data_IF_230873594697
#
_entry.id   IF_230873594697
#
_cell.length_a   1.000
_cell.length_b   1.000
_cell.length_c   1.000
_cell.angle_alpha   90.00
_cell.angle_beta   90.00
_cell.angle_gamma   90.00
#
_symmetry.space_group_name_H-M   'P 1'
#
loop_
_entity.id
_entity.type
_entity.pdbx_description
1 polymer ?
#
# COMPACT_ATOMS: atom_id res chain seq x y z
N UNK A 1 -3.59 -10.56 24.58
CA UNK A 1 -4.16 -9.92 23.27
C UNK A 1 -2.88 -9.42 22.47
N UNK A 2 -3.04 -10.37 21.24
CA UNK A 2 -2.26 -9.75 19.81
C UNK A 2 -2.58 -8.78 19.12
N UNK A 3 -2.19 -7.98 19.62
CA UNK A 3 -2.05 -6.50 18.99
C UNK A 3 -1.79 -6.84 17.21
N UNK A 4 -2.67 -6.62 16.38
CA UNK A 4 -2.50 -6.95 14.92
C UNK A 4 -1.89 -5.20 14.38
N UNK A 5 -1.43 -5.34 13.39
CA UNK A 5 -0.26 -4.13 13.06
C UNK A 5 -1.13 -2.80 13.03
N UNK A 6 -0.41 -1.77 13.96
CA UNK A 6 -1.12 -0.95 14.21
C UNK A 6 -1.91 0.11 12.85
N UNK A 7 -3.13 0.05 12.66
CA UNK A 7 -3.97 1.10 11.44
C UNK A 7 -4.31 2.51 12.07
N UNK A 8 -4.60 3.38 11.18
CA UNK A 8 -4.69 4.54 11.46
C UNK A 8 -6.36 5.19 10.20
N UNK A 9 -7.23 5.61 11.38
CA UNK A 9 -8.20 6.25 10.40
C UNK A 9 -7.98 7.74 9.88
N UNK A 10 -8.06 7.94 8.81
CA UNK A 10 -8.12 9.17 7.90
C UNK A 10 -9.28 9.76 7.98
N UNK A 11 -9.85 10.50 8.10
CA UNK A 11 -11.24 10.86 7.61
C UNK A 11 -11.34 12.38 6.35
N UNK A 12 -12.03 12.49 5.68
CA UNK A 12 -11.57 14.02 4.55
C UNK A 12 -12.83 13.57 3.98
N UNK A 13 -13.66 15.11 4.66
CA UNK A 13 -14.80 15.89 4.20
C UNK A 13 -14.48 16.95 2.53
N UNK A 14 -15.05 16.45 1.12
CA UNK A 14 -14.38 16.91 0.24
C UNK A 14 -15.32 18.20 0.05
N UNK A 15 -16.32 17.63 0.41
CA UNK A 15 -17.90 18.40 0.23
C UNK A 15 -19.10 17.70 1.45
N UNK A 16 -20.45 18.89 1.78
CA UNK A 16 -20.99 18.82 2.33
C UNK A 16 -21.76 17.18 2.25
N UNK A 17 -22.04 16.81 1.35
CA UNK A 17 -22.34 15.79 1.06
C UNK A 17 -22.08 14.38 0.24
N UNK A 18 -20.00 14.38 0.98
CA UNK A 18 -19.67 13.48 0.73
C UNK A 18 -18.34 13.62 1.90
N UNK A 19 -18.06 12.18 2.24
CA UNK A 19 -17.10 11.66 3.12
C UNK A 19 -16.07 10.66 2.73
N UNK A 20 -15.01 10.67 3.16
CA UNK A 20 -13.84 9.45 2.96
C UNK A 20 -13.45 9.37 3.72
N UNK A 21 -13.69 7.80 4.34
CA UNK A 21 -12.80 7.34 5.41
C UNK A 21 -11.96 6.01 4.53
N UNK A 22 -10.73 7.11 5.27
CA UNK A 22 -9.68 5.76 4.68
C UNK A 22 -8.76 5.26 5.74
N UNK A 23 -8.43 4.08 5.85
CA UNK A 23 -7.88 3.19 6.57
C UNK A 23 -6.79 2.37 6.34
N UNK A 24 -5.27 2.85 7.12
CA UNK A 24 -4.10 2.63 5.93
C UNK A 24 -3.35 2.31 7.71
N UNK A 25 -2.18 1.14 6.78
CA UNK A 25 -1.42 0.58 7.88
C UNK A 25 -0.22 1.71 7.86
N UNK A 26 0.36 2.66 7.36
CA UNK A 26 1.09 3.98 7.41
C UNK A 26 0.43 4.81 8.25
N UNK A 27 1.22 5.39 8.76
CA UNK A 27 1.09 6.73 9.24
C UNK A 27 0.44 7.71 8.53
N UNK A 28 -0.66 8.27 8.49
CA UNK A 28 -0.81 9.30 7.57
C UNK A 28 0.14 10.65 7.61
N UNK A 29 0.36 10.97 6.38
CA UNK A 29 0.98 12.80 6.72
C UNK A 29 -0.04 13.37 7.71
N UNK A 30 0.68 14.08 8.98
CA UNK A 30 0.07 14.68 9.94
C UNK A 30 -0.98 15.71 9.30
N UNK A 31 -2.20 15.98 9.21
CA UNK A 31 -2.60 16.82 8.03
C UNK A 31 -3.42 17.61 9.70
N UNK A 32 -2.70 18.76 8.90
CA UNK A 32 -3.03 20.03 9.84
C UNK A 32 -4.42 20.14 10.82
N UNK A 33 -3.38 19.67 11.96
CA UNK A 33 -4.33 19.90 12.94
C UNK A 33 -4.80 21.69 13.21
N UNK A 34 -6.12 21.85 12.48
CA UNK A 34 -6.80 22.99 13.08
C UNK A 34 -6.97 23.37 14.50
N UNK A 35 -5.81 23.60 15.13
CA UNK A 35 -5.85 24.07 16.53
C UNK A 35 -4.83 25.08 16.74
N UNK A 36 -5.27 26.45 16.19
CA UNK A 36 -5.32 27.67 16.53
C UNK A 36 -4.70 27.84 17.59
N UNK A 37 -3.24 27.58 18.15
CA UNK A 37 -2.78 28.25 19.46
C UNK A 37 -1.00 28.59 18.54
N UNK A 38 -0.73 30.18 18.18
CA UNK A 38 0.71 30.45 17.62
C UNK A 38 1.03 29.79 18.61
N UNK A 39 2.66 29.86 17.73
CA UNK A 39 4.16 29.88 17.52
C UNK A 39 4.59 29.83 16.62
N UNK A 40 4.70 31.29 16.23
CA UNK A 40 5.75 31.27 14.62
C UNK A 40 7.26 30.95 15.26
N UNK A 41 7.72 30.37 15.19
CA UNK A 41 9.13 29.78 14.68
C UNK A 41 9.37 28.66 14.11
N UNK A 42 9.02 27.91 12.49
CA UNK A 42 9.39 26.36 12.30
C UNK A 42 8.58 26.68 10.58
N UNK A 43 9.24 27.64 9.88
CA UNK A 43 9.01 27.05 8.56
C UNK A 43 9.96 26.40 7.85
N UNK A 44 10.70 26.02 8.18
CA UNK A 44 11.91 25.10 7.81
C UNK A 44 11.77 23.73 8.05
N UNK A 45 10.73 23.11 8.63
CA UNK A 45 10.65 21.63 9.17
C UNK A 45 9.70 20.92 8.72
N UNK A 46 8.71 21.45 7.93
CA UNK A 46 7.63 21.23 7.09
C UNK A 46 7.89 19.93 5.70
N UNK A 47 9.24 19.62 5.18
CA UNK A 47 9.65 18.75 3.97
C UNK A 47 10.27 17.02 5.07
N UNK A 48 10.35 16.90 6.15
CA UNK A 48 11.38 16.03 6.53
C UNK A 48 10.36 15.58 7.55
N UNK A 49 9.45 13.99 7.33
CA UNK A 49 9.76 13.13 8.36
C UNK A 49 8.80 11.90 7.04
N UNK A 50 9.12 11.53 6.08
CA UNK A 50 8.93 10.27 5.85
C UNK A 50 9.96 9.74 6.48
N UNK A 51 9.74 9.09 7.48
CA UNK A 51 10.24 8.22 8.67
C UNK A 51 11.91 7.84 7.54
N UNK A 52 12.88 8.41 7.75
CA UNK A 52 14.37 8.03 7.62
C UNK A 52 14.45 6.23 6.89
N UNK A 53 14.11 5.19 8.03
CA UNK A 53 13.38 4.25 7.95
C UNK A 53 13.30 3.38 6.91
N UNK A 54 11.85 4.62 6.08
CA UNK A 54 11.58 3.84 4.99
C UNK A 54 12.09 4.27 3.78
N UNK A 55 12.73 5.38 3.80
CA UNK A 55 13.50 6.18 2.56
C UNK A 55 14.36 4.88 2.31
N UNK A 56 15.49 4.68 3.39
CA UNK A 56 16.66 3.88 3.58
C UNK A 56 16.04 2.87 3.02
N UNK A 57 14.42 2.23 3.90
CA UNK A 57 14.62 0.67 2.83
C UNK A 57 14.01 0.90 1.39
N UNK A 58 13.25 1.50 0.84
CA UNK A 58 13.28 1.94 -0.87
C UNK A 58 14.37 1.93 -1.01
N UNK A 59 15.79 2.90 -0.52
CA UNK A 59 16.70 3.07 -1.13
C UNK A 59 17.24 1.53 -1.42
N UNK A 60 17.73 0.99 -0.25
CA UNK A 60 18.01 -0.37 -0.02
C UNK A 60 17.63 -1.50 -1.22
N UNK A 61 16.19 -1.36 -1.40
CA UNK A 61 15.47 -2.06 -2.32
C UNK A 61 16.11 -1.93 -3.89
N UNK A 62 16.23 -0.47 -4.09
CA UNK A 62 16.61 -0.11 -5.36
C UNK A 62 17.98 -0.21 -5.28
N UNK A 63 19.00 -0.36 -4.77
CA UNK A 63 20.41 -0.74 -4.66
C UNK A 63 20.25 -2.17 -4.56
N UNK A 64 19.70 -3.21 -4.20
CA UNK A 64 19.48 -4.72 -4.63
C UNK A 64 19.13 -5.05 -5.60
N UNK A 65 17.95 -4.08 -6.68
CA UNK A 65 17.79 -4.03 -7.71
C UNK A 65 18.88 -4.18 -8.66
N UNK A 66 19.66 -2.87 -8.96
CA UNK A 66 20.55 -2.15 -9.13
C UNK A 66 21.36 -2.80 -9.15
N UNK A 67 21.91 -3.98 -7.86
CA UNK A 67 22.95 -5.19 -7.94
C UNK A 67 22.61 -6.06 -8.70
N UNK A 68 21.22 -7.00 -8.90
CA UNK A 68 20.65 -7.82 -9.37
C UNK A 68 21.10 -7.93 -11.00
N UNK A 69 21.04 -6.41 -11.61
CA UNK A 69 21.42 -5.98 -13.03
C UNK A 69 22.21 -5.73 -13.32
N UNK A 70 23.30 -5.94 -12.64
CA UNK A 70 25.09 -5.72 -12.65
C UNK A 70 25.37 -7.13 -12.74
N UNK A 71 24.91 -7.70 -11.37
CA UNK A 71 25.73 -9.34 -11.91
C UNK A 71 24.90 -9.94 -13.20
N UNK A 72 23.71 -9.87 -13.60
CA UNK A 72 23.36 -10.58 -14.25
C UNK A 72 24.18 -9.66 -15.79
N UNK A 73 24.54 -8.87 -15.68
CA UNK A 73 25.10 -7.94 -17.30
C UNK A 73 26.50 -8.41 -17.42
N UNK A 74 27.37 -8.94 -15.65
CA UNK A 74 28.57 -9.82 -15.74
C UNK A 74 28.35 -10.81 -16.58
N UNK A 75 27.22 -11.39 -16.34
CA UNK A 75 27.04 -13.32 -16.38
C UNK A 75 26.66 -12.78 -17.72
N UNK A 76 25.87 -12.41 -18.39
CA UNK A 76 25.97 -12.29 -19.80
C UNK A 76 27.55 -11.33 -20.92
N UNK A 77 28.20 -10.57 -20.09
CA UNK A 77 29.93 -10.52 -20.71
C UNK A 77 30.53 -11.69 -20.94
N UNK A 78 30.34 -12.61 -20.06
CA UNK A 78 31.31 -14.04 -19.92
C UNK A 78 30.84 -14.73 -20.88
N UNK A 79 30.02 -14.72 -21.37
CA UNK A 79 28.82 -15.92 -22.21
C UNK A 79 29.18 -15.00 -23.51
N UNK A 80 28.47 -13.85 -23.76
CA UNK A 80 28.37 -12.80 -25.01
C UNK A 80 29.78 -11.86 -25.39
N UNK A 81 30.58 -12.23 -26.07
CA UNK A 81 32.00 -11.31 -25.95
C UNK A 81 31.30 -10.21 -26.95
N UNK A 82 30.58 -9.27 -26.82
CA UNK A 82 30.37 -8.02 -27.42
C UNK A 82 30.69 -6.93 -27.07
N UNK A 83 31.64 -5.95 -27.68
CA UNK A 83 32.12 -4.58 -27.27
C UNK A 83 31.07 -3.27 -26.92
N UNK A 84 29.70 -3.54 -27.02
CA UNK A 84 28.75 -2.57 -26.59
C UNK A 84 28.33 -3.15 -24.88
N UNK A 85 28.44 -4.30 -24.83
CA UNK A 85 27.84 -4.97 -23.27
C UNK A 85 29.24 -4.47 -22.85
N UNK A 86 30.83 -4.73 -23.00
CA UNK A 86 31.45 -4.90 -21.85
C UNK A 86 31.85 -3.11 -21.85
N UNK A 87 31.87 -2.10 -22.61
CA UNK A 87 31.34 -1.15 -22.08
C UNK A 87 30.79 -0.75 -20.79
N UNK A 88 29.63 -1.09 -21.10
CA UNK A 88 28.36 -0.66 -19.74
C UNK A 88 28.89 -1.66 -18.74
N UNK A 89 28.81 -2.86 -18.45
CA UNK A 89 29.52 -3.94 -17.94
C UNK A 89 30.77 -3.25 -17.01
N UNK A 90 31.36 -2.65 -17.47
CA UNK A 90 32.66 -2.04 -17.22
C UNK A 90 32.51 -0.71 -16.16
N UNK A 91 31.24 -0.02 -16.62
CA UNK A 91 31.05 1.37 -16.21
C UNK A 91 30.15 1.06 -14.91
N UNK A 92 29.39 0.20 -15.24
CA UNK A 92 28.36 -0.48 -13.85
C UNK A 92 29.34 -1.11 -12.53
N UNK A 93 30.48 -1.88 -13.24
CA UNK A 93 31.24 -2.17 -12.01
C UNK A 93 32.22 -1.34 -11.43
N UNK A 94 32.68 -0.02 -12.31
CA UNK A 94 33.34 0.91 -11.53
C UNK A 94 32.39 1.75 -10.99
N UNK A 95 31.72 2.20 -10.97
CA UNK A 95 30.13 2.79 -9.89
C UNK A 95 30.23 2.26 -8.70
N UNK A 96 29.95 0.37 -8.95
CA UNK A 96 29.73 0.13 -7.89
C UNK A 96 31.41 -0.42 -6.83
N UNK A 97 31.43 -0.05 -5.63
CA UNK A 97 32.57 -0.36 -4.86
C UNK A 97 33.30 -1.63 -4.27
N UNK A 98 31.56 -2.29 -4.78
CA UNK A 98 31.73 -3.73 -4.44
C UNK A 98 32.17 -4.95 -5.97
N UNK A 99 32.65 -4.50 -7.15
CA UNK A 99 33.13 -4.75 -8.50
C UNK A 99 33.59 -6.32 -8.25
N UNK A 100 34.83 -5.96 -7.32
CA UNK A 100 35.49 -7.34 -7.42
C UNK A 100 34.77 -8.61 -7.00
N UNK A 101 34.11 -8.31 -5.66
CA UNK A 101 32.81 -9.57 -5.68
C UNK A 101 31.55 -9.82 -6.44
N UNK A 102 31.44 -8.87 -7.23
CA UNK A 102 30.26 -9.32 -8.25
C UNK A 102 30.83 -9.86 -9.64
N UNK A 103 32.00 -10.00 -9.99
CA UNK A 103 33.03 -11.03 -10.94
C UNK A 103 33.21 -12.20 -10.39
N UNK A 104 33.37 -11.92 -9.22
CA UNK A 104 33.32 -13.67 -8.45
C UNK A 104 31.92 -14.45 -7.96
N UNK A 105 30.72 -13.51 -7.83
CA UNK A 105 30.02 -14.35 -7.89
C UNK A 105 28.95 -14.86 -9.88
N UNK A 106 29.64 -13.60 -10.63
CA UNK A 106 29.00 -13.76 -11.68
C UNK A 106 29.71 -15.40 -12.51
N UNK A 107 30.89 -15.32 -12.49
CA UNK A 107 31.46 -16.50 -12.75
C UNK A 107 31.62 -17.41 -12.12
N UNK A 108 30.85 -17.92 -11.19
CA UNK A 108 30.37 -18.88 -10.33
C UNK A 108 29.09 -19.83 -10.54
N UNK A 109 28.25 -19.01 -10.69
CA UNK A 109 26.73 -19.05 -10.83
C UNK A 109 26.75 -19.73 -12.13
N UNK A 110 25.34 -20.30 -12.48
CA UNK A 110 24.86 -20.54 -13.35
C UNK A 110 23.82 -20.08 -13.66
N UNK A 111 23.58 -19.62 -15.16
CA UNK A 111 22.15 -19.46 -15.49
C UNK A 111 20.95 -19.45 -15.32
N UNK A 112 20.96 -20.67 -14.97
CA UNK A 112 19.78 -21.46 -14.46
C UNK A 112 19.56 -21.40 -12.36
N UNK A 113 20.15 -21.05 -12.07
CA UNK A 113 20.25 -20.12 -10.85
C UNK A 113 19.99 -18.90 -10.46
N UNK A 114 20.59 -18.07 -11.78
CA UNK A 114 20.92 -16.65 -11.42
C UNK A 114 19.32 -16.13 -12.00
N UNK A 115 18.71 -16.27 -13.17
CA UNK A 115 17.68 -16.17 -13.73
C UNK A 115 16.64 -16.06 -12.49
N UNK A 116 16.25 -17.21 -12.12
CA UNK A 116 14.96 -17.24 -11.17
C UNK A 116 15.01 -16.75 -9.66
N UNK A 117 16.43 -16.38 -9.53
CA UNK A 117 16.96 -15.60 -8.20
C UNK A 117 16.94 -14.33 -8.37
N UNK A 118 17.38 -13.90 -9.23
CA UNK A 118 17.32 -12.08 -9.71
C UNK A 118 15.76 -12.34 -10.41
N UNK A 119 14.79 -12.58 -10.63
CA UNK A 119 13.39 -12.60 -10.74
C UNK A 119 13.00 -12.81 -9.84
N UNK A 120 13.17 -13.52 -8.81
CA UNK A 120 12.08 -13.58 -7.19
C UNK A 120 12.82 -12.41 -6.36
N UNK A 121 14.31 -11.81 -6.49
CA UNK A 121 14.39 -10.92 -6.28
C UNK A 121 13.63 -9.29 -6.03
N UNK A 122 13.62 -8.74 -7.79
CA UNK A 122 13.09 -8.08 -8.19
C UNK A 122 11.31 -7.88 -7.96
N UNK A 123 10.79 -9.75 -8.20
CA UNK A 123 9.40 -9.32 -7.50
C UNK A 123 9.12 -8.96 -6.15
N UNK A 124 9.83 -9.28 -5.44
CA UNK A 124 9.98 -9.23 -4.11
C UNK A 124 9.93 -7.66 -3.61
N UNK A 125 10.99 -6.77 -4.39
CA UNK A 125 11.14 -5.44 -4.01
C UNK A 125 10.10 -4.59 -4.78
N UNK A 126 9.46 -5.22 -5.82
CA UNK A 126 8.06 -4.76 -6.24
C UNK A 126 6.61 -5.00 -5.27
N UNK A 127 6.45 -5.44 -4.54
CA UNK A 127 5.81 -5.82 -3.54
C UNK A 127 5.71 -4.51 -2.19
N UNK A 128 4.08 -3.82 -2.53
CA UNK A 128 3.94 -2.98 -1.44
C UNK A 128 3.74 -3.16 -0.24
N UNK A 129 4.82 -2.89 0.74
CA UNK A 129 4.59 -3.08 2.03
C UNK A 129 3.52 -1.97 2.88
N UNK A 130 2.46 -1.81 2.49
CA UNK A 130 1.30 -0.96 3.07
C UNK A 130 -0.25 -0.89 2.17
N UNK A 131 -0.91 -0.95 3.06
CA UNK A 131 -2.30 -1.81 2.68
C UNK A 131 -2.77 -0.49 3.28
N UNK A 132 -4.19 -0.08 1.88
CA UNK A 132 -4.58 1.26 2.30
C UNK A 132 -5.95 0.97 1.94
N UNK A 133 -6.92 1.32 2.49
CA UNK A 133 -8.44 0.63 1.97
C UNK A 133 -9.36 1.99 2.60
N UNK A 134 -10.27 2.09 1.50
CA UNK A 134 -10.71 3.61 1.53
C UNK A 134 -12.76 3.35 1.18
N UNK A 135 -13.40 3.90 2.30
CA UNK A 135 -14.84 3.68 2.25
C UNK A 135 -15.14 4.96 1.73
N UNK A 136 -15.60 5.41 0.25
CA UNK A 136 -16.11 6.73 -0.14
C UNK A 136 -17.91 6.64 0.11
N UNK A 137 -18.62 7.38 0.97
CA UNK A 137 -19.84 7.89 1.03
C UNK A 137 -20.37 8.54 0.31
N UNK A 138 -21.08 8.60 -0.53
CA UNK A 138 -21.94 9.73 -1.49
C UNK A 138 -22.85 9.59 -1.13
N UNK A 139 -23.84 11.25 -0.44
CA UNK A 139 -24.87 11.11 0.01
C UNK A 139 -26.18 11.27 -1.43
N UNK A 140 -27.01 10.13 -1.01
CA UNK A 140 -27.73 9.89 -2.58
C UNK A 140 -27.44 9.37 -3.67
N UNK A 141 -26.05 9.01 -3.55
CA UNK A 141 -25.75 8.52 -4.79
C UNK A 141 -25.39 7.10 -4.62
N UNK A 142 -24.22 6.65 -3.23
CA UNK A 142 -24.08 5.47 -3.21
C UNK A 142 -22.87 5.67 -2.21
N UNK A 143 -22.05 4.32 -1.97
CA UNK A 143 -20.79 3.55 -1.63
C UNK A 143 -19.67 3.26 -2.71
N UNK A 144 -18.82 3.77 -2.46
CA UNK A 144 -17.14 3.24 -3.21
C UNK A 144 -16.54 2.99 -2.24
N UNK A 145 -16.30 1.40 -2.07
CA UNK A 145 -15.27 1.29 -1.67
C UNK A 145 -13.67 0.60 -2.40
N UNK A 146 -12.62 1.13 -1.94
CA UNK A 146 -11.33 1.52 -2.79
C UNK A 146 -10.45 0.55 -2.21
N UNK A 147 -10.18 -0.64 -2.28
CA UNK A 147 -8.61 -1.49 -1.60
C UNK A 147 -7.22 -1.25 -2.50
N UNK A 148 -6.51 -0.95 -2.10
CA UNK A 148 -4.98 -0.99 -2.56
C UNK A 148 -4.46 -2.03 -2.65
N UNK A 149 -4.09 -2.07 -4.36
CA UNK A 149 -3.03 -3.58 -4.81
C UNK A 149 -1.82 -4.01 -3.86
N UNK A 150 -1.61 -4.92 -3.88
CA UNK A 150 -0.67 -5.85 -3.25
C UNK A 150 1.05 -5.70 -4.17
N UNK A 151 0.60 -4.69 -4.96
CA UNK A 151 1.91 -4.28 -6.15
C UNK A 151 1.91 -2.87 -7.00
N UNK A 152 2.74 -2.31 -6.87
CA UNK A 152 2.99 -0.93 -6.85
C UNK A 152 2.78 -0.55 -8.51
N UNK A 153 2.82 -1.50 -9.22
CA UNK A 153 2.21 -1.54 -10.68
C UNK A 153 0.87 -1.60 -11.13
N UNK A 154 -0.19 -2.63 -10.15
CA UNK A 154 -1.13 -2.54 -10.61
C UNK A 154 -2.08 -1.54 -9.81
N UNK A 155 -3.16 -0.78 -10.06
CA UNK A 155 -4.02 0.36 -9.92
C UNK A 155 -4.95 -0.34 -8.27
N UNK A 156 -5.94 0.80 -7.74
CA UNK A 156 -6.48 0.06 -6.55
C UNK A 156 -7.41 -0.14 -7.34
N UNK A 157 -8.21 -1.55 -6.78
CA UNK A 157 -9.68 -2.33 -6.79
C UNK A 157 -10.99 -1.32 -5.88
N UNK A 158 -11.47 -1.06 -7.06
CA UNK A 158 -12.73 -0.01 -6.72
C UNK A 158 -14.02 -0.44 -6.83
N UNK A 159 -14.45 -0.76 -6.30
CA UNK A 159 -16.46 -0.87 -6.58
C UNK A 159 -17.34 0.11 -6.35
N UNK A 160 -18.21 0.67 -6.80
CA UNK A 160 -19.41 1.30 -6.67
C UNK A 160 -20.55 0.29 -6.07
N UNK A 161 -21.69 0.73 -5.25
CA UNK A 161 -23.22 0.41 -4.88
C UNK A 161 -23.96 1.11 -4.60
N UNK A 162 -24.84 1.51 -5.69
CA UNK A 162 -25.79 2.38 -5.54
C UNK A 162 -26.33 2.13 -4.19
N UNK A 163 -27.24 3.51 -3.81
CA UNK A 163 -28.30 3.82 -2.78
C UNK A 163 -28.81 2.71 -2.70
N UNK A 164 -29.52 2.90 -4.01
CA UNK A 164 -30.91 1.84 -4.31
C UNK A 164 -30.92 0.55 -3.88
N UNK A 165 -29.38 -0.07 -3.80
CA UNK A 165 -29.22 -1.57 -3.80
C UNK A 165 -28.90 -1.66 -2.89
N UNK A 166 -28.41 -0.80 -1.24
CA UNK A 166 -27.77 -0.66 -0.07
C UNK A 166 -29.59 -1.13 0.62
N UNK A 167 -29.09 -2.32 1.62
CA UNK A 167 -30.04 -2.39 2.70
C UNK A 167 -29.79 -1.21 3.60
N UNK A 168 -29.02 -2.19 4.77
CA UNK A 168 -28.01 -1.08 5.60
C UNK A 168 -26.84 -1.55 5.81
N UNK A 169 -25.95 -0.94 6.39
CA UNK A 169 -24.53 -1.41 6.89
C UNK A 169 -24.10 -2.01 7.95
N UNK A 170 -23.53 -3.06 8.32
CA UNK A 170 -23.59 -3.59 9.51
C UNK A 170 -21.98 -3.86 10.08
N UNK A 171 -21.65 -4.05 11.49
CA UNK A 171 -20.49 -4.48 11.83
C UNK A 171 -20.90 -5.72 11.92
N UNK A 172 -20.21 -6.78 11.63
CA UNK A 172 -19.89 -8.45 12.09
C UNK A 172 -19.23 -9.25 12.14
N UNK A 173 -18.91 -9.72 13.28
CA UNK A 173 -17.55 -10.75 13.78
C UNK A 173 -17.75 -11.94 12.84
N UNK A 174 -16.81 -12.25 12.24
CA UNK A 174 -15.77 -13.89 11.69
C UNK A 174 -14.73 -14.12 12.40
N UNK A 175 -14.33 -15.54 12.20
CA UNK A 175 -13.57 -16.29 12.53
C UNK A 175 -12.34 -16.21 11.42
N UNK A 176 -11.16 -15.56 12.04
CA UNK A 176 -10.02 -15.70 10.88
C UNK A 176 -9.51 -16.51 11.97
N UNK A 177 -9.33 -17.97 11.62
CA UNK A 177 -8.02 -18.83 11.76
C UNK A 177 -8.78 -19.00 13.08
N UNK A 178 -7.96 -18.99 13.98
CA UNK A 178 -8.48 -18.77 15.42
C UNK A 178 -8.90 -17.96 16.03
N UNK A 179 -9.06 -17.11 15.40
CA UNK A 179 -9.35 -15.34 15.80
C UNK A 179 -10.40 -14.74 15.25
N UNK A 180 -11.10 -13.77 16.32
CA UNK A 180 -12.45 -13.26 15.76
C UNK A 180 -12.15 -12.01 15.60
N UNK A 181 -12.63 -11.56 15.00
CA UNK A 181 -12.41 -9.82 13.87
C UNK A 181 -13.69 -9.59 13.63
N UNK A 182 -13.67 -8.40 13.44
CA UNK A 182 -14.55 -7.51 13.28
C UNK A 182 -14.68 -6.75 11.97
N UNK A 183 -15.49 -6.92 10.94
CA UNK A 183 -15.82 -6.84 9.93
C UNK A 183 -17.11 -5.61 9.71
N UNK A 184 -16.96 -4.54 8.50
CA UNK A 184 -17.95 -3.76 8.21
C UNK A 184 -18.18 -4.29 6.81
N UNK A 185 -19.58 -4.35 6.81
CA UNK A 185 -20.36 -5.22 5.18
C UNK A 185 -21.58 -4.48 5.50
N UNK A 186 -21.88 -4.50 4.12
CA UNK A 186 -22.72 -3.81 3.50
C UNK A 186 -24.09 -4.77 2.68
N UNK A 187 -25.01 -4.66 3.42
CA UNK A 187 -25.94 -6.09 2.59
C UNK A 187 -26.60 -4.92 1.42
N UNK A 188 -26.84 -5.97 0.56
CA UNK A 188 -26.66 -5.42 -0.82
C UNK A 188 -28.14 -5.90 -1.36
N UNK A 189 -29.16 -5.19 -1.41
CA UNK A 189 -30.14 -6.25 -2.30
C UNK A 189 -30.29 -6.83 -3.48
N UNK A 190 -30.75 -7.91 -3.35
CA UNK A 190 -30.59 -9.35 -4.28
C UNK A 190 -29.02 -9.83 -4.80
N UNK A 191 -28.10 -9.71 -4.01
CA UNK A 191 -26.61 -10.11 -3.77
C UNK A 191 -27.04 -11.05 -2.79
N UNK A 192 -26.45 -12.57 -3.51
CA UNK A 192 -26.35 -13.98 -2.25
C UNK A 192 -25.26 -13.48 -1.18
N UNK A 193 -24.29 -12.63 -1.58
CA UNK A 193 -22.80 -12.31 -1.06
C UNK A 193 -22.99 -10.88 0.07
N UNK A 194 -22.77 -10.72 1.21
CA UNK A 194 -21.94 -9.39 1.60
C UNK A 194 -21.08 -8.86 0.55
N UNK A 195 -20.87 -7.31 0.85
CA UNK A 195 -19.77 -6.39 0.53
C UNK A 195 -18.87 -6.76 1.54
N UNK A 196 -17.87 -6.53 1.93
CA UNK A 196 -16.86 -6.34 2.81
C UNK A 196 -16.07 -5.36 2.67
N UNK A 197 -16.43 -4.31 3.09
CA UNK A 197 -15.84 -2.79 3.02
C UNK A 197 -14.06 -2.93 2.91
N UNK A 198 -13.60 -3.12 4.26
CA UNK A 198 -12.10 -3.47 4.83
C UNK A 198 -11.43 -5.04 4.30
N UNK A 199 -11.58 -5.34 3.13
CA UNK A 199 -11.29 -6.89 3.36
C UNK A 199 -10.06 -7.22 3.19
N UNK A 200 -9.41 -6.89 3.87
CA UNK A 200 -7.29 -6.69 4.08
C UNK A 200 -7.40 -6.60 5.00
N UNK A 201 -7.46 -5.10 5.43
CA UNK A 201 -7.06 -4.75 6.46
C UNK A 201 -7.87 -5.18 8.19
N UNK A 202 -9.02 -5.86 7.89
CA UNK A 202 -9.81 -5.67 9.08
C UNK A 202 -9.90 -4.90 10.49
N UNK A 203 -10.14 -3.47 10.26
CA UNK A 203 -9.92 -2.93 10.72
C UNK A 203 -10.12 -3.09 12.56
N UNK A 204 -9.75 -2.72 13.52
CA UNK A 204 -10.45 -2.96 14.98
C UNK A 204 -12.06 -2.04 15.04
N UNK A 205 -12.65 -3.02 16.33
CA UNK A 205 -13.83 -2.52 16.35
C UNK A 205 -14.47 -1.10 16.49
N UNK A 206 -13.08 0.03 17.33
CA UNK A 206 -13.12 1.06 17.25
C UNK A 206 -13.10 2.01 16.37
N UNK A 207 -12.38 1.76 15.28
CA UNK A 207 -12.06 2.60 14.12
C UNK A 207 -13.32 1.89 12.80
N UNK A 208 -13.94 0.70 13.26
CA UNK A 208 -15.64 0.35 12.19
C UNK A 208 -16.64 1.23 12.91
N UNK A 209 -17.03 1.55 14.07
CA UNK A 209 -17.80 1.89 15.04
C UNK A 209 -17.70 3.31 14.52
N UNK A 210 -16.42 4.02 14.15
CA UNK A 210 -16.80 5.80 13.65
C UNK A 210 -16.93 5.09 12.51
N UNK A 211 -16.05 4.71 11.48
CA UNK A 211 -16.56 4.74 10.09
C UNK A 211 -18.07 4.73 9.83
N UNK A 212 -18.88 3.33 10.81
CA UNK A 212 -19.89 3.35 10.59
C UNK A 212 -20.95 4.53 10.92
N UNK A 213 -20.85 4.91 12.21
CA UNK A 213 -21.26 5.96 12.85
C UNK A 213 -21.35 7.08 11.70
N UNK A 214 -20.20 7.41 10.95
CA UNK A 214 -20.07 8.58 9.93
C UNK A 214 -20.90 7.81 8.97
N UNK A 215 -20.78 7.15 8.13
CA UNK A 215 -21.16 6.49 6.58
C UNK A 215 -22.64 6.53 6.80
N UNK A 216 -23.31 6.04 7.99
CA UNK A 216 -24.86 5.97 7.96
C UNK A 216 -25.08 7.22 7.79
N UNK A 217 -24.84 7.98 8.71
CA UNK A 217 -24.79 9.61 9.38
C UNK A 217 -25.22 10.57 7.29
N UNK A 218 -23.89 10.12 6.93
CA UNK A 218 -24.03 10.84 5.53
C UNK A 218 -25.11 10.04 4.38
N UNK A 219 -25.02 8.86 4.44
CA UNK A 219 -26.19 7.81 3.65
C UNK A 219 -27.84 8.24 3.68
N UNK A 220 -27.77 8.33 5.08
CA UNK A 220 -29.77 8.96 5.61
C UNK A 220 -29.52 10.43 5.68
N UNK A 221 -28.63 10.91 5.98
CA UNK A 221 -28.98 12.44 6.25
C UNK A 221 -29.65 13.42 4.96
N UNK A 222 -29.86 12.51 3.65
CA UNK A 222 -30.40 12.87 2.86
C UNK A 222 -32.10 12.68 2.48
N UNK A 223 -32.19 11.71 2.99
CA UNK A 223 -33.49 10.86 2.92
C UNK A 223 -34.08 11.69 4.20
N UNK A 224 -34.59 12.63 3.69
CA UNK A 224 -35.88 13.58 5.04
C UNK A 224 -36.98 14.10 3.70
#
# INVERSE_FOLDING_TARGET
MFSGPTQYLSIHLPSPATVSFTVSTRQPPRAWSTNNRASSHSWFCHLRRVPIFTLTKYALRVLLVLYTVVVNLAKAQSDTQSPRLDAYADLGLKLSLVGGTIRAVAERAEWWVLAPVSLGIVYACLRRDYVEESLLVLQGLGIQTSTSSPYFFTGPTTTFIPTTQIQDIVIHEAFKGLEVRFYLAVIVEGATEVVVVFPTLLPRREILEEVWRGGRKCLYSGIR
#
